data_IF_545154534468
#
_entry.id   IF_545154534468
#
_cell.length_a   1.000
_cell.length_b   1.000
_cell.length_c   1.000
_cell.angle_alpha   90.00
_cell.angle_beta   90.00
_cell.angle_gamma   90.00
#
_symmetry.space_group_name_H-M   'P 1'
#
loop_
_entity.id
_entity.type
_entity.pdbx_description
1 polymer ?
#
# COMPACT_ATOMS: atom_id res chain seq x y z
N UNK A 1 -17.33 -18.42 -24.19
CA UNK A 1 -17.02 -17.56 -22.98
C UNK A 1 -16.71 -16.28 -23.61
N UNK A 2 -17.17 -14.80 -23.32
CA UNK A 2 -17.09 -13.57 -23.86
C UNK A 2 -16.14 -12.72 -22.38
N UNK A 3 -14.94 -12.31 -23.06
CA UNK A 3 -13.91 -11.59 -21.72
C UNK A 3 -14.24 -10.15 -22.69
N UNK A 4 -14.34 -9.05 -21.61
CA UNK A 4 -14.94 -7.94 -22.27
C UNK A 4 -13.77 -7.28 -21.02
N UNK A 5 -12.78 -6.16 -21.66
CA UNK A 5 -11.78 -6.01 -20.84
C UNK A 5 -12.71 -4.75 -20.09
N UNK A 6 -12.50 -3.80 -19.08
CA UNK A 6 -12.63 -2.81 -18.36
C UNK A 6 -11.65 -1.57 -18.31
N UNK A 7 -12.15 -0.88 -18.62
CA UNK A 7 -11.02 0.77 -17.76
C UNK A 7 -10.11 0.30 -16.84
N UNK A 8 -9.79 -0.45 -16.12
CA UNK A 8 -8.70 -1.07 -15.32
C UNK A 8 -8.11 -2.43 -15.78
N UNK A 9 -6.73 -2.06 -16.53
CA UNK A 9 -5.89 -3.12 -17.29
C UNK A 9 -5.77 -4.30 -16.34
N UNK A 10 -6.31 -5.27 -16.68
CA UNK A 10 -6.16 -6.97 -16.29
C UNK A 10 -7.64 -7.42 -15.70
N UNK A 11 -8.58 -6.11 -15.02
CA UNK A 11 -9.79 -6.51 -14.64
C UNK A 11 -11.04 -6.67 -15.82
N UNK A 12 -11.77 -8.06 -15.64
CA UNK A 12 -12.04 -8.24 -16.89
C UNK A 12 -13.91 -8.52 -16.43
N UNK A 13 -14.67 -8.40 -17.26
CA UNK A 13 -16.07 -9.24 -17.40
C UNK A 13 -16.33 -10.19 -17.69
N UNK A 14 -16.89 -11.47 -17.25
CA UNK A 14 -16.61 -12.64 -17.95
C UNK A 14 -18.69 -12.50 -18.31
N UNK A 15 -18.80 -13.13 -19.70
CA UNK A 15 -20.31 -13.54 -19.94
C UNK A 15 -20.16 -15.20 -20.29
N UNK A 16 -20.74 -15.67 -19.95
CA UNK A 16 -20.59 -17.03 -20.38
C UNK A 16 -22.04 -17.71 -21.33
N UNK A 17 -21.76 -18.86 -21.51
CA UNK A 17 -22.57 -19.28 -22.97
C UNK A 17 -23.53 -20.03 -21.69
N UNK A 18 -24.56 -19.72 -21.89
CA UNK A 18 -25.82 -20.15 -20.66
C UNK A 18 -26.63 -21.08 -22.36
N UNK A 19 -27.06 -22.17 -21.48
CA UNK A 19 -27.56 -23.26 -22.86
C UNK A 19 -29.10 -23.68 -22.04
N UNK A 20 -29.83 -23.36 -22.26
CA UNK A 20 -31.56 -23.37 -21.76
C UNK A 20 -32.30 -24.24 -22.89
N UNK A 21 -33.05 -24.94 -21.54
CA UNK A 21 -34.11 -25.85 -22.02
C UNK A 21 -35.04 -25.95 -21.49
N UNK A 22 -36.02 -26.77 -21.17
CA UNK A 22 -37.28 -27.10 -20.72
C UNK A 22 -37.07 -27.75 -19.00
N UNK A 23 -36.13 -28.12 -18.77
CA UNK A 23 -35.77 -28.78 -17.35
C UNK A 23 -34.93 -27.59 -16.63
N UNK A 24 -34.46 -26.59 -17.61
CA UNK A 24 -33.70 -25.15 -16.70
C UNK A 24 -32.23 -24.58 -17.63
N UNK A 25 -31.12 -24.58 -17.02
CA UNK A 25 -30.22 -24.41 -17.61
C UNK A 25 -28.82 -24.84 -16.96
N UNK A 26 -28.22 -24.50 -18.36
CA UNK A 26 -26.80 -25.22 -17.97
C UNK A 26 -25.24 -24.28 -18.61
N UNK A 27 -24.61 -24.10 -18.11
CA UNK A 27 -23.39 -23.32 -18.19
C UNK A 27 -22.09 -23.82 -17.35
N UNK A 28 -20.99 -24.21 -18.70
CA UNK A 28 -19.46 -24.36 -17.60
C UNK A 28 -19.20 -22.75 -16.98
N UNK A 29 -19.36 -22.75 -15.90
CA UNK A 29 -19.17 -21.58 -14.61
C UNK A 29 -17.07 -21.31 -15.03
N UNK A 30 -16.67 -22.21 -15.29
CA UNK A 30 -15.08 -22.12 -15.47
C UNK A 30 -14.39 -23.26 -15.94
N UNK A 31 -13.66 -23.16 -16.51
CA UNK A 31 -12.75 -23.82 -17.95
C UNK A 31 -11.35 -23.49 -17.91
N UNK A 32 -10.56 -23.65 -17.11
CA UNK A 32 -9.42 -22.79 -16.85
C UNK A 32 -8.24 -23.32 -18.38
N UNK A 33 -8.13 -24.00 -19.13
CA UNK A 33 -7.59 -23.65 -20.36
C UNK A 33 -8.21 -22.76 -21.08
N UNK A 34 -9.80 -22.59 -20.92
CA UNK A 34 -10.46 -21.47 -22.18
C UNK A 34 -10.22 -20.00 -20.94
N UNK A 35 -10.39 -20.33 -19.73
CA UNK A 35 -10.11 -18.97 -19.22
C UNK A 35 -8.10 -18.62 -19.47
N UNK A 36 -7.47 -19.55 -19.20
CA UNK A 36 -6.42 -18.64 -19.79
C UNK A 36 -5.74 -18.21 -21.06
N UNK A 37 -6.44 -19.45 -22.27
CA UNK A 37 -6.63 -18.67 -23.79
C UNK A 37 -6.89 -17.70 -23.73
N UNK A 38 -8.07 -16.92 -23.52
CA UNK A 38 -9.26 -15.82 -23.29
C UNK A 38 -8.35 -14.75 -22.75
N UNK A 39 -7.40 -14.89 -21.46
CA UNK A 39 -7.10 -14.03 -20.67
C UNK A 39 -5.25 -13.72 -21.38
N UNK A 40 -4.91 -14.70 -22.16
CA UNK A 40 -3.00 -14.92 -23.05
C UNK A 40 -4.09 -13.70 -23.92
N UNK A 41 -5.11 -13.75 -24.66
CA UNK A 41 -5.63 -13.17 -26.28
C UNK A 41 -5.84 -12.13 -25.54
N UNK A 42 -5.95 -11.37 -24.71
CA UNK A 42 -6.49 -10.15 -24.16
C UNK A 42 -5.02 -9.21 -23.79
N UNK A 43 -3.82 -10.25 -23.82
CA UNK A 43 -2.29 -10.09 -23.14
C UNK A 43 -2.19 -9.61 -21.88
N UNK A 44 -3.13 -10.26 -21.02
CA UNK A 44 -3.05 -10.51 -19.34
C UNK A 44 -2.60 -11.67 -19.30
N UNK A 45 -1.51 -11.49 -17.93
CA UNK A 45 -1.07 -12.60 -17.25
C UNK A 45 -2.12 -13.77 -16.92
N UNK A 46 -1.21 -15.30 -17.30
CA UNK A 46 -2.25 -16.47 -16.77
C UNK A 46 -1.87 -16.27 -15.33
N UNK A 47 -3.14 -16.30 -14.71
CA UNK A 47 -3.21 -16.54 -12.66
C UNK A 47 -2.45 -17.82 -12.14
N UNK A 48 -2.44 -17.57 -11.31
CA UNK A 48 -2.04 -18.94 -10.42
C UNK A 48 -3.37 -19.57 -10.02
N UNK A 49 -3.23 -20.84 -9.65
CA UNK A 49 -3.94 -22.03 -9.88
C UNK A 49 -5.01 -21.19 -9.03
N UNK A 50 -6.44 -21.41 -8.82
CA UNK A 50 -7.57 -21.11 -7.76
C UNK A 50 -7.39 -22.52 -6.69
N UNK A 51 -7.24 -21.75 -5.67
CA UNK A 51 -7.00 -22.58 -4.18
C UNK A 51 -8.02 -22.69 -3.50
N UNK A 52 -8.70 -21.96 -3.31
CA UNK A 52 -9.63 -21.86 -2.20
C UNK A 52 -11.31 -21.21 -2.78
N UNK A 53 -12.47 -21.42 -2.76
CA UNK A 53 -13.81 -21.12 -2.72
C UNK A 53 -14.36 -20.45 -1.58
N UNK A 54 -14.75 -19.71 -1.81
CA UNK A 54 -15.58 -18.94 -0.57
C UNK A 54 -16.93 -18.84 -1.29
N UNK A 55 -18.39 -18.79 -0.51
CA UNK A 55 -19.61 -18.27 -0.39
C UNK A 55 -20.18 -17.91 0.76
N UNK A 56 -21.17 -16.34 -0.06
CA UNK A 56 -21.70 -15.88 1.31
C UNK A 56 -22.33 -15.66 0.92
N UNK A 57 -23.97 -15.78 1.77
CA UNK A 57 -25.49 -14.93 1.92
C UNK A 57 -24.98 -13.94 2.03
N UNK A 58 -25.82 -12.51 1.54
CA UNK A 58 -26.01 -11.43 1.98
C UNK A 58 -27.26 -10.76 2.11
N UNK A 59 -28.37 -9.76 2.92
CA UNK A 59 -29.09 -9.46 3.06
C UNK A 59 -29.08 -8.17 1.98
N UNK A 60 -30.18 -7.30 1.10
CA UNK A 60 -30.20 -6.22 0.26
C UNK A 60 -29.96 -5.24 1.22
N UNK A 61 -28.71 -4.01 0.64
CA UNK A 61 -28.13 -3.07 1.02
C UNK A 61 -26.57 -3.91 2.42
N UNK A 62 -26.34 -4.83 2.12
CA UNK A 62 -25.43 -5.52 2.44
C UNK A 62 -24.06 -4.97 1.56
N UNK A 63 -23.03 -4.46 2.18
CA UNK A 63 -22.15 -3.91 1.61
C UNK A 63 -20.75 -4.33 2.37
N UNK A 64 -19.94 -5.81 1.74
CA UNK A 64 -18.42 -6.35 1.83
C UNK A 64 -17.58 -5.19 1.51
N UNK A 65 -16.52 -5.14 2.09
CA UNK A 65 -15.36 -4.70 1.47
C UNK A 65 -14.74 -2.91 1.63
N UNK A 66 -13.33 -2.40 0.77
CA UNK A 66 -13.18 -3.29 0.08
C UNK A 66 -11.71 -4.10 0.86
N UNK A 67 -11.51 -5.22 0.46
CA UNK A 67 -10.92 -5.93 0.78
C UNK A 67 -9.66 -6.19 -0.32
N UNK A 68 -8.12 -6.51 -0.02
CA UNK A 68 -7.03 -7.12 -0.46
C UNK A 68 -6.82 -8.08 0.56
N UNK A 69 -5.72 -8.77 0.43
CA UNK A 69 -4.71 -9.66 0.48
C UNK A 69 -3.34 -8.84 0.16
N UNK A 70 -1.59 -8.67 1.16
CA UNK A 70 -0.47 -8.09 0.96
C UNK A 70 0.04 -9.14 0.76
N UNK A 71 1.11 -8.92 -0.02
CA UNK A 71 2.02 -9.89 -0.06
C UNK A 71 2.76 -10.47 1.37
N UNK A 72 3.03 -11.56 1.37
CA UNK A 72 3.08 -12.88 -0.05
C UNK A 72 2.02 -13.37 -0.35
N UNK A 73 0.74 -13.49 0.31
CA UNK A 73 -0.68 -14.04 0.05
C UNK A 73 -1.52 -13.62 -0.58
N UNK A 74 -0.91 -12.02 -1.42
CA UNK A 74 -2.14 -11.52 -2.53
C UNK A 74 -2.75 -12.54 -3.67
N UNK A 75 -4.40 -11.96 -3.61
CA UNK A 75 -5.21 -12.86 -4.43
C UNK A 75 -5.91 -12.85 -5.37
N UNK A 76 -5.69 -12.76 -6.84
CA UNK A 76 -6.61 -12.59 -7.51
C UNK A 76 -7.74 -13.34 -6.98
N UNK A 77 -9.03 -12.69 -7.85
CA UNK A 77 -10.27 -13.47 -7.56
C UNK A 77 -11.24 -13.28 -8.68
N UNK A 78 -11.83 -14.73 -8.78
CA UNK A 78 -13.14 -14.72 -9.67
C UNK A 78 -14.29 -15.05 -9.04
N UNK A 79 -15.25 -13.93 -9.38
CA UNK A 79 -16.42 -13.99 -8.54
C UNK A 79 -17.46 -14.04 -9.41
N UNK A 80 -18.78 -14.47 -8.85
CA UNK A 80 -19.56 -14.62 -9.29
C UNK A 80 -21.49 -14.55 -8.32
N UNK A 81 -22.28 -14.22 -8.89
CA UNK A 81 -23.43 -14.33 -8.26
C UNK A 81 -24.54 -15.70 -8.93
N UNK A 82 -24.90 -16.10 -7.48
CA UNK A 82 -25.86 -17.54 -8.01
C UNK A 82 -27.18 -17.22 -7.61
N UNK A 83 -27.73 -16.31 -6.65
CA UNK A 83 -28.94 -16.07 -6.24
C UNK A 83 -29.04 -14.61 -5.96
N UNK A 84 -29.81 -13.81 -6.74
CA UNK A 84 -29.85 -12.44 -6.21
C UNK A 84 -29.27 -11.60 -7.15
N UNK A 85 -28.90 -10.46 -6.83
CA UNK A 85 -28.11 -9.67 -7.56
C UNK A 85 -26.81 -8.16 -6.49
N UNK A 86 -25.83 -8.36 -6.97
CA UNK A 86 -24.93 -7.23 -6.35
C UNK A 86 -24.18 -6.38 -7.26
N UNK A 87 -23.57 -5.05 -7.21
CA UNK A 87 -23.06 -4.31 -7.67
C UNK A 87 -21.53 -4.43 -7.17
N UNK A 88 -20.78 -4.90 -8.13
CA UNK A 88 -19.28 -5.55 -7.64
C UNK A 88 -18.39 -4.36 -8.21
N UNK A 89 -17.41 -3.97 -7.27
CA UNK A 89 -16.43 -3.05 -7.83
C UNK A 89 -14.75 -3.32 -7.04
N UNK A 90 -14.36 -3.58 -8.07
CA UNK A 90 -12.42 -3.52 -7.84
C UNK A 90 -12.10 -2.05 -8.31
N UNK A 91 -10.94 -1.92 -7.30
CA UNK A 91 -10.12 -0.84 -6.88
C UNK A 91 -8.82 -1.17 -7.76
N UNK A 92 -7.86 -0.53 -8.58
CA UNK A 92 -6.46 -0.68 -8.45
C UNK A 92 -5.77 -0.03 -7.22
N UNK A 93 -4.85 -0.53 -6.62
CA UNK A 93 -4.18 -0.35 -5.52
C UNK A 93 -2.66 -0.52 -5.93
N UNK A 94 -2.62 -0.66 -7.10
CA UNK A 94 -1.19 -1.08 -7.71
C UNK A 94 -0.24 -0.18 -7.43
N UNK A 95 0.91 0.40 -6.87
CA UNK A 95 1.91 1.30 -6.95
C UNK A 95 2.53 1.42 -8.09
N UNK A 96 2.48 2.70 -8.56
CA UNK A 96 2.97 3.10 -9.73
C UNK A 96 2.00 2.82 -11.31
N UNK A 97 0.94 2.08 -10.83
CA UNK A 97 -0.09 2.29 -12.33
C UNK A 97 -0.51 3.33 -12.07
N UNK A 98 -1.06 3.44 -13.79
CA UNK A 98 -1.74 5.02 -14.26
C UNK A 98 -3.08 5.06 -14.05
N UNK A 99 -3.32 3.96 -13.55
CA UNK A 99 -4.95 4.14 -13.20
C UNK A 99 -5.16 3.48 -11.20
N UNK A 100 -4.27 3.90 -11.10
CA UNK A 100 -4.22 3.99 -9.60
C UNK A 100 -5.34 5.07 -8.56
N UNK A 101 -5.90 4.05 -7.70
CA UNK A 101 -7.21 4.70 -6.98
C UNK A 101 -8.38 4.89 -7.74
N UNK A 102 -8.46 4.23 -9.47
CA UNK A 102 -9.57 4.66 -10.12
C UNK A 102 -10.36 3.06 -9.77
N UNK A 103 -11.48 3.03 -10.01
CA UNK A 103 -12.26 1.86 -9.99
C UNK A 103 -13.59 1.79 -10.83
N UNK A 104 -13.25 0.30 -10.83
CA UNK A 104 -15.10 -0.19 -12.22
C UNK A 104 -15.75 -0.80 -11.00
N UNK A 105 -17.27 -0.51 -11.69
CA UNK A 105 -18.17 -1.29 -10.75
C UNK A 105 -19.37 -1.94 -11.87
N UNK A 106 -19.57 -3.59 -11.38
CA UNK A 106 -20.40 -4.04 -12.21
C UNK A 106 -21.04 -4.72 -11.80
N UNK A 107 -22.51 -5.00 -12.71
CA UNK A 107 -23.61 -5.84 -11.95
C UNK A 107 -23.35 -6.94 -12.25
N UNK A 108 -23.64 -7.84 -11.67
CA UNK A 108 -24.06 -9.60 -11.14
C UNK A 108 -25.10 -10.05 -10.42
N UNK A 109 -25.52 -10.76 -11.38
CA UNK A 109 -26.50 -11.42 -10.58
C UNK A 109 -26.84 -13.26 -11.65
N UNK A 110 -27.74 -14.05 -10.68
CA UNK A 110 -28.35 -14.63 -11.12
C UNK A 110 -28.74 -14.97 -12.95
N UNK A 111 -29.78 -13.64 -12.95
CA UNK A 111 -30.51 -13.58 -14.35
C UNK A 111 -28.93 -13.11 -15.14
N UNK A 112 -28.29 -12.19 -14.86
CA UNK A 112 -27.23 -12.06 -16.44
C UNK A 112 -26.10 -13.20 -16.04
N UNK A 113 -25.83 -14.30 -15.51
CA UNK A 113 -24.64 -15.01 -15.20
C UNK A 113 -23.19 -14.08 -14.84
N UNK A 114 -22.79 -12.90 -15.43
CA UNK A 114 -21.84 -12.44 -15.38
C UNK A 114 -20.84 -12.95 -14.10
N UNK A 115 -19.67 -12.85 -14.99
CA UNK A 115 -18.68 -13.04 -13.76
C UNK A 115 -17.47 -11.92 -13.63
N UNK A 116 -16.18 -11.23 -12.79
CA UNK A 116 -15.88 -10.61 -12.69
C UNK A 116 -14.04 -11.04 -12.30
N UNK A 117 -13.48 -11.39 -12.88
CA UNK A 117 -12.25 -11.63 -12.47
C UNK A 117 -10.89 -10.12 -12.53
N UNK A 118 -10.47 -10.10 -11.24
CA UNK A 118 -9.66 -9.42 -10.63
C UNK A 118 -8.61 -9.63 -10.32
N UNK A 119 -7.28 -9.56 -10.81
CA UNK A 119 -6.20 -10.25 -10.30
C UNK A 119 -5.52 -9.37 -9.08
N UNK A 120 -4.76 -10.00 -8.25
CA UNK A 120 -3.92 -9.27 -7.68
C UNK A 120 -3.40 -7.98 -7.85
N UNK A 121 -3.09 -7.43 -6.57
CA UNK A 121 -2.94 -5.50 -6.65
C UNK A 121 -4.50 -5.21 -6.32
N UNK A 122 -5.49 -5.71 -6.60
CA UNK A 122 -6.38 -4.61 -6.58
C UNK A 122 -7.12 -4.85 -5.18
N UNK A 123 -7.91 -4.17 -4.42
CA UNK A 123 -9.42 -4.41 -3.54
C UNK A 123 -10.72 -4.34 -4.47
N UNK A 124 -10.93 -5.50 -3.73
CA UNK A 124 -12.69 -5.54 -4.11
C UNK A 124 -13.81 -5.73 -3.11
N UNK A 125 -14.55 -5.10 -2.89
CA UNK A 125 -16.19 -4.97 -3.02
C UNK A 125 -17.13 -5.27 -3.23
N UNK A 126 -18.06 -5.73 -2.53
CA UNK A 126 -19.76 -5.70 -3.21
C UNK A 126 -20.84 -5.03 -2.61
N UNK A 127 -21.77 -4.47 -3.18
CA UNK A 127 -23.15 -4.63 -2.68
C UNK A 127 -24.73 -5.04 -3.07
N UNK A 128 -24.89 -5.66 -2.30
CA UNK A 128 -26.25 -6.60 -2.74
C UNK A 128 -27.18 -5.34 -2.40
N UNK A 129 -27.81 -5.97 -3.82
CA UNK A 129 -29.24 -5.37 -4.48
C UNK A 129 -30.47 -6.14 -3.94
N UNK A 130 -30.45 -7.18 -3.23
CA UNK A 130 -31.47 -8.24 -3.50
C UNK A 130 -31.11 -8.70 -1.62
N UNK A 131 -32.21 -9.20 -1.08
CA UNK A 131 -32.16 -10.35 -0.47
C UNK A 131 -31.88 -11.71 -0.81
N UNK A 132 -31.46 -12.48 0.00
CA UNK A 132 -30.61 -13.52 -0.61
C UNK A 132 -30.05 -13.71 -1.54
N UNK A 133 -28.69 -12.51 -1.66
CA UNK A 133 -27.49 -12.39 -3.07
C UNK A 133 -27.01 -13.51 -2.47
N UNK A 134 -26.79 -14.55 -3.16
CA UNK A 134 -25.46 -15.60 -2.82
C UNK A 134 -24.15 -14.99 -3.54
N UNK A 135 -23.41 -14.94 -3.12
CA UNK A 135 -21.88 -14.61 -3.98
C UNK A 135 -20.83 -15.68 -3.70
N UNK A 136 -20.09 -15.77 -4.85
CA UNK A 136 -19.42 -16.87 -5.00
C UNK A 136 -17.73 -16.42 -5.23
N UNK A 137 -17.07 -16.86 -4.93
CA UNK A 137 -15.20 -16.71 -5.33
C UNK A 137 -14.87 -17.61 -5.65
N UNK A 138 -13.84 -17.85 -5.78
CA UNK A 138 -12.45 -18.31 -6.58
C UNK A 138 -11.69 -17.60 -6.21
N UNK A 139 -10.82 -17.59 -5.27
CA UNK A 139 -9.41 -16.53 -5.21
C UNK A 139 -7.82 -17.94 -5.43
N UNK A 140 -6.67 -17.29 -5.99
CA UNK A 140 -5.47 -17.92 -6.37
C UNK A 140 -4.54 -18.44 -4.90
N UNK A 141 -4.98 -18.03 -3.81
CA UNK A 141 -4.11 -18.05 -2.49
C UNK A 141 -5.08 -18.38 -1.43
N UNK A 142 -4.68 -18.86 -0.48
CA UNK A 142 -5.45 -19.38 0.93
C UNK A 142 -6.07 -17.93 1.30
N UNK A 143 -6.61 -17.61 2.39
CA UNK A 143 -6.95 -16.65 3.50
C UNK A 143 -5.84 -16.46 4.42
N UNK A 144 -5.25 -15.45 5.20
CA UNK A 144 -4.38 -15.47 6.03
C UNK A 144 -4.68 -13.68 6.30
N UNK A 145 -4.99 -14.19 7.61
CA UNK A 145 -5.49 -13.25 8.49
C UNK A 145 -4.26 -12.04 8.63
N UNK A 146 -2.77 -12.45 8.82
CA UNK A 146 -1.76 -11.51 8.31
C UNK A 146 -1.49 -10.56 7.31
N UNK A 147 -2.19 -11.36 6.25
CA UNK A 147 -1.71 -10.42 5.10
C UNK A 147 -3.22 -9.52 4.47
N UNK A 148 -4.41 -10.35 5.30
CA UNK A 148 -5.59 -9.31 4.89
C UNK A 148 -5.55 -7.83 5.28
N UNK A 149 -5.92 -6.97 4.58
CA UNK A 149 -6.25 -5.25 4.50
C UNK A 149 -7.40 -4.79 4.00
N UNK A 150 -7.72 -3.78 4.50
CA UNK A 150 -9.40 -3.32 3.96
C UNK A 150 -8.72 -1.85 3.71
N UNK A 151 -9.84 -1.26 2.62
CA UNK A 151 -9.88 -0.06 2.66
C UNK A 151 -11.12 0.42 2.76
N UNK A 152 -11.34 1.71 3.15
CA UNK A 152 -12.66 2.69 3.79
C UNK A 152 -13.98 2.42 1.89
N UNK A 153 -14.78 1.69 2.35
CA UNK A 153 -15.45 1.88 1.20
C UNK A 153 -16.10 3.18 0.93
N UNK A 154 -16.38 3.96 1.38
CA UNK A 154 -16.52 5.45 1.08
C UNK A 154 -15.09 6.41 0.98
N UNK A 155 -14.40 5.92 0.86
CA UNK A 155 -13.12 6.47 0.41
C UNK A 155 -12.96 7.66 -0.13
N UNK A 156 -13.13 9.24 0.20
CA UNK A 156 -13.65 9.98 -0.33
C UNK A 156 -12.19 10.25 -1.55
N UNK A 157 -11.02 9.41 -1.90
CA UNK A 157 -10.07 10.00 -2.93
C UNK A 157 -10.35 9.11 -4.54
N UNK A 158 -11.12 7.88 -3.62
CA UNK A 158 -11.48 6.70 -4.68
C UNK A 158 -12.76 7.29 -5.11
N UNK A 159 -13.89 7.53 -4.71
CA UNK A 159 -15.02 8.70 -4.84
C UNK A 159 -16.19 7.37 -5.57
N UNK A 160 -16.01 6.06 -4.85
CA UNK A 160 -16.97 4.81 -5.58
C UNK A 160 -18.13 5.33 -5.64
N UNK A 161 -19.10 5.56 -7.11
CA UNK A 161 -20.48 5.60 -7.06
C UNK A 161 -21.44 4.90 -6.98
N UNK A 162 -21.64 4.08 -5.58
CA UNK A 162 -22.36 3.35 -4.92
C UNK A 162 -23.85 3.23 -5.21
N UNK A 163 -24.84 2.41 -6.10
CA UNK A 163 -26.16 2.61 -6.51
C UNK A 163 -26.79 2.75 -5.46
N UNK A 164 -26.52 2.50 -4.31
CA UNK A 164 -27.62 2.75 -3.20
C UNK A 164 -26.63 3.11 -1.72
N UNK A 165 -26.56 4.26 -1.25
CA UNK A 165 -25.92 5.12 -0.12
C UNK A 165 -26.96 4.65 1.02
N UNK A 166 -27.68 4.90 1.40
CA UNK A 166 -29.01 4.87 2.30
C UNK A 166 -29.36 3.95 2.43
N UNK A 167 -29.11 3.46 4.32
CA UNK A 167 -29.47 2.29 5.10
C UNK A 167 -28.49 1.11 4.46
N UNK A 168 -27.14 1.19 4.06
CA UNK A 168 -26.05 0.54 4.24
C UNK A 168 -25.97 -0.43 5.35
N UNK A 169 -25.86 -1.57 5.22
CA UNK A 169 -25.30 -2.45 6.44
C UNK A 169 -23.87 -2.69 5.80
N UNK A 170 -22.65 -2.08 7.01
CA UNK A 170 -21.70 -2.47 6.94
C UNK A 170 -21.18 -3.22 8.29
N UNK A 171 -19.74 -4.13 8.43
CA UNK A 171 -19.60 -4.70 8.98
C UNK A 171 -18.50 -3.32 9.53
N UNK A 172 -18.40 -3.90 11.57
CA UNK A 172 -17.69 -3.27 11.92
C UNK A 172 -16.17 -2.65 11.46
N UNK A 173 -15.57 -3.72 10.78
CA UNK A 173 -14.43 -3.72 10.52
C UNK A 173 -14.48 -2.78 9.24
N UNK A 174 -15.23 -2.61 8.40
CA UNK A 174 -15.45 -2.41 7.08
C UNK A 174 -15.46 -0.93 7.37
N UNK A 175 -16.57 -0.54 8.06
CA UNK A 175 -16.69 0.54 8.84
C UNK A 175 -15.57 1.31 9.45
N UNK A 176 -13.97 0.72 10.09
CA UNK A 176 -13.27 1.63 10.54
C UNK A 176 -12.26 1.18 9.83
N UNK A 177 -12.01 0.53 8.78
CA UNK A 177 -11.07 0.35 7.34
C UNK A 177 -10.57 1.88 7.13
N UNK A 178 -9.50 1.91 6.97
CA UNK A 178 -8.34 2.97 7.19
C UNK A 178 -8.85 3.56 5.78
N UNK A 179 -8.03 4.82 5.15
CA UNK A 179 -8.06 5.34 3.98
C UNK A 179 -7.33 4.57 2.84
N UNK A 180 -6.84 4.83 1.64
CA UNK A 180 -6.35 4.47 0.87
C UNK A 180 -5.00 5.30 0.81
N UNK A 181 -4.94 6.54 1.62
CA UNK A 181 -3.62 6.93 1.95
C UNK A 181 -2.72 6.58 2.78
N UNK A 182 -3.85 5.85 3.83
CA UNK A 182 -3.44 5.64 5.24
C UNK A 182 -2.36 4.13 4.89
N UNK A 183 -3.20 3.10 4.29
CA UNK A 183 -2.87 1.73 3.85
C UNK A 183 -1.50 2.16 2.82
N UNK A 184 -1.88 3.33 1.78
CA UNK A 184 -0.25 3.43 1.32
C UNK A 184 0.60 3.56 2.18
N UNK A 185 0.76 4.64 3.35
CA UNK A 185 1.77 4.94 4.26
C UNK A 185 2.14 3.62 4.82
N UNK A 186 1.30 2.51 5.26
CA UNK A 186 1.88 1.65 6.69
C UNK A 186 2.54 0.47 4.98
N UNK A 187 1.78 0.12 3.82
CA UNK A 187 2.87 -0.65 3.11
C UNK A 187 4.36 -0.17 2.91
N UNK A 188 4.46 1.22 2.75
CA UNK A 188 5.89 1.76 3.07
C UNK A 188 6.86 1.55 4.35
N UNK A 189 5.77 1.17 5.55
CA UNK A 189 6.15 1.85 6.39
C UNK A 189 6.76 0.59 7.23
N UNK A 190 7.21 -0.46 6.73
CA UNK A 190 8.31 -1.42 7.91
C UNK A 190 9.07 -0.76 7.56
N UNK A 191 10.07 -0.38 8.71
CA UNK A 191 9.98 0.16 9.93
C UNK A 191 10.53 0.64 10.76
N UNK A 192 10.12 1.80 11.60
CA UNK A 192 10.75 3.07 12.68
C UNK A 192 12.32 2.12 12.91
N UNK A 193 13.48 2.37 12.10
CA UNK A 193 14.73 2.03 12.21
C UNK A 193 15.66 3.09 12.15
N UNK A 194 16.76 3.15 12.52
CA UNK A 194 17.86 3.72 12.59
C UNK A 194 19.14 3.47 12.84
N UNK A 195 20.00 2.88 11.96
CA UNK A 195 20.95 2.37 11.34
C UNK A 195 22.19 3.29 11.40
N UNK A 196 23.33 2.62 12.21
CA UNK A 196 24.47 3.33 11.99
C UNK A 196 25.37 2.62 11.25
N UNK A 197 26.23 3.53 10.54
CA UNK A 197 27.12 3.27 9.47
C UNK A 197 28.24 3.85 9.84
N UNK A 198 29.74 3.35 9.71
CA UNK A 198 31.04 3.82 9.74
C UNK A 198 31.25 3.36 8.23
N UNK A 199 31.68 4.51 7.83
CA UNK A 199 31.82 4.96 6.37
C UNK A 199 33.90 4.64 6.00
N UNK A 200 33.47 3.77 4.89
CA UNK A 200 35.38 3.85 4.34
C UNK A 200 35.95 4.71 4.56
N UNK A 201 37.29 5.38 4.90
CA UNK A 201 37.92 5.86 4.68
C UNK A 201 39.19 6.16 3.82
N UNK A 202 39.21 6.52 2.59
CA UNK A 202 40.16 6.54 1.86
C UNK A 202 41.43 7.48 2.02
N UNK A 203 42.74 7.24 2.05
CA UNK A 203 43.39 8.59 2.55
C UNK A 203 45.42 8.08 2.60
N UNK A 204 45.52 9.18 2.52
CA UNK A 204 47.45 9.25 2.51
C UNK A 204 47.67 10.40 3.04
N UNK A 205 48.92 10.54 3.29
CA UNK A 205 49.79 12.30 3.76
C UNK A 205 49.18 13.31 3.17
N UNK A 206 48.75 13.47 1.57
CA UNK A 206 47.88 14.38 1.48
C UNK A 206 46.45 14.67 1.92
N UNK A 207 45.91 13.81 2.32
CA UNK A 207 44.40 13.69 3.09
C UNK A 207 43.29 13.01 2.98
N UNK A 208 42.17 12.69 3.01
CA UNK A 208 41.59 11.83 3.48
C UNK A 208 40.20 12.13 2.14
N UNK A 209 39.47 11.16 1.76
CA UNK A 209 38.39 11.17 1.08
C UNK A 209 37.12 10.33 1.53
N UNK A 210 35.70 10.40 1.66
CA UNK A 210 34.85 9.43 1.17
C UNK A 210 33.86 9.45 0.05
N UNK A 211 33.67 8.17 -0.46
CA UNK A 211 32.94 8.44 -1.43
C UNK A 211 31.59 7.05 -1.48
N UNK A 212 30.62 8.13 -1.50
CA UNK A 212 29.35 7.81 -1.69
C UNK A 212 28.27 7.50 -2.71
N UNK A 213 28.24 5.90 -2.86
CA UNK A 213 27.83 5.55 -4.05
C UNK A 213 26.18 5.03 -3.54
N UNK A 214 25.25 5.38 -4.71
CA UNK A 214 23.63 5.09 -4.42
C UNK A 214 23.41 3.67 -4.69
N UNK A 215 22.78 2.84 -3.92
CA UNK A 215 22.76 1.44 -3.42
C UNK A 215 23.71 0.70 -3.24
N UNK A 216 24.91 0.91 -3.18
CA UNK A 216 26.19 0.55 -2.07
C UNK A 216 26.17 0.83 -0.42
N UNK A 217 26.52 2.35 -0.73
CA UNK A 217 26.84 3.33 1.06
C UNK A 217 25.34 3.86 1.02
N UNK A 218 24.63 4.35 -0.20
CA UNK A 218 22.86 4.93 0.56
C UNK A 218 22.21 3.67 -0.20
N UNK A 219 21.59 3.39 0.95
CA UNK A 219 20.71 2.10 1.02
C UNK A 219 19.03 2.63 -0.33
N UNK A 220 19.56 3.61 -0.54
CA UNK A 220 18.17 3.91 -1.74
C UNK A 220 18.35 5.28 -2.54
N UNK A 221 17.55 5.20 -3.59
CA UNK A 221 17.49 5.98 -4.84
C UNK A 221 17.96 7.92 -4.04
N UNK A 222 18.35 8.17 -4.17
CA UNK A 222 18.70 10.01 -4.13
C UNK A 222 18.62 10.64 -4.51
N UNK A 223 16.89 11.17 -4.27
CA UNK A 223 16.34 12.28 -4.81
C UNK A 223 16.33 13.31 -4.31
N UNK A 224 17.27 13.95 -3.70
CA UNK A 224 17.32 14.96 -2.72
C UNK A 224 18.65 14.97 -2.40
N UNK A 225 19.56 15.87 -2.20
CA UNK A 225 20.61 16.26 -1.38
C UNK A 225 20.50 17.68 -0.31
N UNK A 226 20.94 17.76 1.03
CA UNK A 226 21.11 19.48 0.91
C UNK A 226 21.84 19.51 2.09
N UNK A 227 22.72 20.59 2.95
CA UNK A 227 23.10 20.74 3.67
C UNK A 227 22.60 21.42 4.44
N UNK A 228 22.84 21.28 5.86
CA UNK A 228 22.78 21.97 7.38
C UNK A 228 24.48 22.97 8.03
N UNK A 229 24.57 24.25 7.88
CA UNK A 229 25.62 24.50 8.52
C UNK A 229 25.36 25.93 9.15
N UNK A 230 26.01 26.18 10.03
CA UNK A 230 25.67 27.82 10.45
C UNK A 230 24.76 27.93 11.38
N UNK A 231 24.66 26.51 12.07
CA UNK A 231 23.94 26.46 13.73
C UNK A 231 24.51 27.21 14.73
N UNK A 232 23.29 27.73 15.46
CA UNK A 232 24.40 28.82 16.87
C UNK A 232 23.84 27.64 17.83
N UNK A 233 24.84 27.93 18.72
CA UNK A 233 24.92 27.30 20.12
C UNK A 233 23.64 27.50 20.49
N UNK A 234 23.20 26.32 21.47
CA UNK A 234 21.78 26.17 22.16
C UNK A 234 20.51 26.18 21.48
N UNK A 235 20.63 26.02 19.91
CA UNK A 235 19.54 26.09 19.19
C UNK A 235 19.58 24.45 18.43
N UNK A 236 17.97 24.19 18.89
CA UNK A 236 17.76 22.79 18.28
C UNK A 236 17.59 22.76 17.34
N UNK A 237 17.31 22.00 16.18
CA UNK A 237 16.71 21.82 14.78
C UNK A 237 16.06 19.97 14.57
N UNK A 238 14.83 20.37 14.12
CA UNK A 238 14.27 19.55 13.59
C UNK A 238 13.04 18.78 14.33
N UNK A 239 12.82 17.87 15.29
CA UNK A 239 11.53 18.10 15.65
C UNK A 239 10.00 17.75 15.12
N UNK A 240 10.26 16.63 13.94
CA UNK A 240 8.93 15.96 13.37
C UNK A 240 10.08 14.45 12.68
N UNK A 241 8.86 14.28 12.80
CA UNK A 241 8.65 12.57 11.69
C UNK A 241 8.65 12.99 10.09
N UNK A 242 8.79 11.89 9.38
CA UNK A 242 8.28 11.29 7.97
C UNK A 242 7.97 10.45 7.79
N UNK A 243 6.32 10.57 7.62
CA UNK A 243 5.40 9.24 7.05
C UNK A 243 5.93 8.11 5.82
N UNK A 244 6.98 8.74 5.26
CA UNK A 244 7.86 7.82 3.82
C UNK A 244 9.36 8.55 3.97
N UNK A 245 9.38 9.59 3.97
CA UNK A 245 11.07 9.69 3.74
C UNK A 245 11.95 8.97 4.51
N UNK A 246 12.70 8.74 3.77
CA UNK A 246 14.31 7.58 4.59
C UNK A 246 15.44 9.14 4.42
N UNK A 247 16.18 9.26 5.20
CA UNK A 247 17.34 10.02 5.15
C UNK A 247 18.75 9.59 6.11
N UNK A 248 19.11 9.70 5.09
CA UNK A 248 20.99 9.63 5.34
C UNK A 248 21.92 10.36 5.47
N UNK A 249 22.24 11.15 7.04
CA UNK A 249 22.86 11.85 7.52
C UNK A 249 24.69 11.96 7.65
N UNK A 250 25.40 12.47 6.99
CA UNK A 250 26.65 12.85 8.05
C UNK A 250 27.19 14.27 8.09
N UNK A 251 27.75 13.94 9.41
CA UNK A 251 28.63 14.82 10.03
C UNK A 251 29.81 15.27 8.76
N UNK A 252 30.33 16.03 8.17
CA UNK A 252 31.26 16.51 6.92
C UNK A 252 32.20 17.12 7.98
N UNK A 253 31.83 17.93 9.49
CA UNK A 253 32.70 18.77 9.97
C UNK A 253 32.20 18.83 11.43
N UNK A 254 33.02 18.92 12.29
CA UNK A 254 32.25 19.64 13.61
C UNK A 254 31.68 18.26 14.12
N UNK A 255 30.41 18.41 14.90
CA UNK A 255 30.20 17.42 15.69
C UNK A 255 28.05 17.84 16.34
N UNK A 256 27.54 16.79 16.24
CA UNK A 256 26.08 17.44 16.66
C UNK A 256 25.54 15.63 17.65
N UNK A 257 24.45 16.17 18.40
CA UNK A 257 24.02 15.14 18.62
C UNK A 257 22.38 15.12 18.29
N UNK A 258 22.09 13.96 17.76
CA UNK A 258 20.48 13.21 17.56
C UNK A 258 19.68 12.45 18.60
N UNK A 259 18.97 13.61 18.79
CA UNK A 259 17.79 12.42 19.70
C UNK A 259 17.11 11.69 18.59
N UNK A 260 16.87 10.25 18.70
CA UNK A 260 15.68 9.30 17.90
C UNK A 260 14.62 9.08 18.73
N UNK A 261 13.59 9.03 18.06
CA UNK A 261 12.22 8.00 19.10
C UNK A 261 11.79 7.38 17.52
N UNK A 262 11.37 6.14 18.32
CA UNK A 262 10.28 5.35 17.50
C UNK A 262 9.03 5.10 17.50
N UNK A 263 8.41 5.97 18.84
CA UNK A 263 7.21 5.55 19.45
C UNK A 263 7.30 4.82 20.82
N UNK A 264 8.10 4.31 20.92
CA UNK A 264 8.49 2.89 21.82
C UNK A 264 9.81 2.69 22.86
N UNK A 265 10.78 3.57 22.12
CA UNK A 265 12.28 3.85 22.85
C UNK A 265 12.71 5.15 22.13
N UNK A 266 13.73 5.85 23.39
CA UNK A 266 13.86 7.07 22.62
C UNK A 266 15.79 6.87 23.10
N UNK A 267 16.54 7.03 21.64
CA UNK A 267 17.95 6.93 21.94
C UNK A 267 18.67 8.29 21.65
N UNK A 268 19.80 8.53 21.53
CA UNK A 268 20.47 9.51 21.28
C UNK A 268 22.17 8.82 20.24
N UNK A 269 22.19 9.56 19.28
CA UNK A 269 23.79 9.05 18.64
C UNK A 269 24.75 10.25 18.40
N UNK A 270 25.75 10.26 18.51
CA UNK A 270 26.45 11.49 18.35
C UNK A 270 27.01 11.30 16.54
N UNK A 271 26.67 12.19 15.89
CA UNK A 271 27.80 12.65 14.74
C UNK A 271 28.92 13.65 14.56
N UNK A 272 29.92 12.94 14.95
CA UNK A 272 31.73 13.12 15.80
C UNK A 272 32.42 13.53 15.20
N UNK A 273 32.04 12.60 13.78
CA UNK A 273 33.41 12.20 12.97
C UNK A 273 32.75 12.07 10.98
N UNK A 274 33.73 12.51 10.22
CA UNK A 274 33.44 12.64 9.03
C UNK A 274 32.94 10.83 8.44
N UNK A 275 33.41 10.03 9.17
CA UNK A 275 32.92 8.58 8.91
C UNK A 275 32.02 7.68 9.22
N UNK A 276 31.00 8.63 10.20
CA UNK A 276 30.02 8.60 11.02
C UNK A 276 28.93 8.71 10.42
N UNK A 277 28.11 7.82 9.56
CA UNK A 277 26.90 8.16 9.21
C UNK A 277 25.37 7.43 10.39
N UNK A 278 24.34 8.19 9.98
CA UNK A 278 22.68 7.36 10.11
C UNK A 278 21.97 6.82 9.45
N UNK A 279 21.37 5.91 9.06
CA UNK A 279 20.09 6.15 8.22
C UNK A 279 18.85 5.87 9.11
N UNK A 280 18.27 6.98 8.48
CA UNK A 280 16.87 7.36 9.69
C UNK A 280 15.46 6.66 8.68
N UNK A 281 15.21 5.53 8.90
CA UNK A 281 14.16 5.57 7.89
C UNK A 281 12.57 5.42 8.37
N UNK A 282 11.59 6.04 7.85
CA UNK A 282 10.42 7.03 8.00
C UNK A 282 9.95 6.68 9.28
N UNK A 283 8.70 7.13 10.07
CA UNK A 283 8.06 7.42 11.19
C UNK A 283 9.42 6.97 12.43
N UNK A 284 10.48 7.83 12.39
CA UNK A 284 11.49 8.73 13.31
C UNK A 284 11.20 9.76 13.66
N UNK A 285 10.48 10.30 14.97
CA UNK A 285 11.05 11.47 15.09
C UNK A 285 12.14 11.57 15.76
N UNK A 286 12.48 12.85 15.60
CA UNK A 286 14.33 13.31 15.61
C UNK A 286 14.96 15.19 15.85
N UNK A 287 15.20 14.89 16.55
CA UNK A 287 15.65 16.34 17.00
C UNK A 287 17.33 16.33 16.86
N UNK A 288 18.24 17.44 16.73
CA UNK A 288 19.22 17.79 16.40
C UNK A 288 19.65 18.74 17.40
N UNK A 289 20.92 18.57 18.34
CA UNK A 289 20.93 19.52 19.47
C UNK A 289 22.94 19.12 19.44
N UNK A 290 23.51 20.07 20.49
CA UNK A 290 24.66 20.30 20.84
C UNK A 290 25.68 20.31 19.70
N UNK A 291 25.09 21.35 19.07
CA UNK A 291 25.96 21.63 17.11
C UNK A 291 27.74 22.54 17.99
N UNK A 292 28.56 22.05 17.14
CA UNK A 292 29.74 22.65 17.63
C UNK A 292 29.62 23.81 16.37
N UNK A 293 30.40 24.81 16.37
CA UNK A 293 30.21 26.32 15.69
C UNK A 293 30.68 25.69 14.07
N UNK A 294 31.42 24.81 14.05
CA UNK A 294 32.14 24.14 12.67
C UNK A 294 31.12 23.11 12.08
N UNK A 295 30.05 22.83 12.82
CA UNK A 295 29.26 21.78 12.65
C UNK A 295 28.13 22.39 11.00
N UNK A 296 28.96 20.96 10.03
CA UNK A 296 28.29 20.98 8.54
C UNK A 296 27.81 19.39 8.52
N UNK A 297 26.15 19.13 8.53
CA UNK A 297 25.72 18.08 8.18
C UNK A 297 25.37 17.95 6.66
N UNK A 298 25.72 16.90 5.82
CA UNK A 298 25.06 16.30 4.72
C UNK A 298 23.78 15.54 4.82
N UNK A 299 22.81 15.84 3.72
CA UNK A 299 21.46 15.02 4.04
C UNK A 299 21.22 14.61 2.94
N UNK A 300 21.30 12.93 2.68
CA UNK A 300 20.67 12.53 1.35
C UNK A 300 18.92 11.88 1.59
N UNK A 301 18.40 12.29 1.02
CA UNK A 301 16.88 12.03 1.25
C UNK A 301 16.24 10.80 -0.20
N UNK A 302 15.89 9.94 0.20
CA UNK A 302 14.60 9.01 -0.52
C UNK A 302 13.38 9.88 -1.91
N UNK A 303 13.36 10.75 -1.29
CA UNK A 303 12.08 11.75 -1.66
C UNK A 303 12.37 13.06 -1.86
N UNK A 304 12.08 14.04 -3.15
CA UNK A 304 11.81 15.26 -3.05
C UNK A 304 10.68 15.61 -1.57
N UNK A 305 10.96 16.98 -1.60
CA UNK A 305 9.99 18.03 -0.10
C UNK A 305 8.96 17.77 -0.56
N UNK A 306 7.91 17.28 0.15
CA UNK A 306 6.68 17.22 0.33
C UNK A 306 6.30 17.59 1.83
N UNK A 307 5.26 18.70 1.79
CA UNK A 307 4.76 19.05 3.31
C UNK A 307 3.93 17.90 3.85
N UNK A 308 3.27 17.34 2.85
CA UNK A 308 2.30 16.37 3.69
C UNK A 308 2.71 15.12 4.02
N UNK A 309 4.15 15.01 4.04
CA UNK A 309 4.91 13.75 4.49
C UNK A 309 5.43 14.22 5.92
N UNK A 310 5.56 15.17 6.32
CA UNK A 310 5.68 15.72 7.60
C UNK A 310 4.84 15.62 8.68
N UNK A 311 5.16 14.65 9.89
CA UNK A 311 5.01 14.81 11.26
C UNK A 311 4.99 15.85 12.06
N UNK A 312 4.93 17.14 12.56
CA UNK A 312 5.18 18.38 13.32
C UNK A 312 5.07 18.30 14.50
N UNK A 313 3.70 17.75 14.85
CA UNK A 313 3.10 17.32 16.47
C UNK A 313 3.79 16.32 16.62
N UNK A 314 4.10 16.27 17.91
CA UNK A 314 4.70 15.06 18.96
C UNK A 314 3.63 13.70 19.19
N UNK A 315 2.70 13.84 19.29
CA UNK A 315 1.08 13.38 19.59
C UNK A 315 0.31 12.77 18.61
N UNK A 316 0.69 13.35 17.23
CA UNK A 316 0.40 12.90 16.09
C UNK A 316 1.41 11.87 15.72
N UNK A 317 2.90 11.96 15.80
CA UNK A 317 3.48 11.03 15.98
C UNK A 317 3.94 10.07 16.76
N UNK A 318 3.53 9.99 17.90
CA UNK A 318 2.97 8.55 18.55
C UNK A 318 1.53 7.81 18.34
N UNK A 319 0.68 8.97 17.83
CA UNK A 319 -0.18 7.79 17.24
C UNK A 319 -0.21 7.61 16.09
N UNK A 320 0.44 7.91 15.15
CA UNK A 320 1.26 7.08 13.94
C UNK A 320 1.90 6.07 14.41
N UNK A 321 3.14 6.14 14.91
CA UNK A 321 3.85 5.17 15.21
C UNK A 321 3.44 4.42 15.56
N UNK A 322 2.33 4.18 16.93
CA UNK A 322 1.78 3.20 17.15
C UNK A 322 0.60 2.38 16.63
N UNK A 323 0.26 3.26 15.38
CA UNK A 323 -0.80 2.61 14.46
C UNK A 323 0.14 1.72 13.15
N UNK A 324 1.47 1.94 13.31
CA UNK A 324 2.23 1.14 12.08
C UNK A 324 3.47 0.54 13.03
N UNK A 325 3.47 0.33 14.26
CA UNK A 325 3.98 -0.68 15.02
C UNK A 325 3.47 -1.68 14.97
#
# INVERSE_FOLDING_TARGET
MKFIETKLAGVVVIEPKIFADDRGWFMESFNEPLFHEQLAALGHPIPRPFVQDNHSCSKKHVLRGLHFQRAPHAQGKLVRVTAGSAYDVAVDIRKGSETFGQWVGVELSAKNGRMLWIPEGFAHGFLALEDNTEFLYKTTDIYSKACEASIKWSDPSIAIQWPITKGLIVSQKDSEAPLLSDVMLSISALTGDVTSHELSIIGDDRGSLIALEQGRDIPFDVRRAYYIFNTKAGVSRGSHAHFRLEQYIICLSGKCRILLDDGLEQKSIWLDAPNKAIHIKNLIWREMHDFSEDCVLMVFASNHYDERDYLRNYDDFLRAAKRYA
#
